data_IF_642675865932
#
_entry.id   IF_642675865932
#
_cell.length_a   1.000
_cell.length_b   1.000
_cell.length_c   1.000
_cell.angle_alpha   90.00
_cell.angle_beta   90.00
_cell.angle_gamma   90.00
#
_symmetry.space_group_name_H-M   'P 1'
#
loop_
_entity.id
_entity.type
_entity.pdbx_description
1 polymer ?
#
# COMPACT_ATOMS: atom_id res chain seq x y z
N UNK A 1 39.80 20.85 -13.64
CA UNK A 1 38.29 20.49 -13.03
C UNK A 1 37.37 20.79 -14.41
N UNK A 2 36.86 19.99 -14.76
CA UNK A 2 36.20 20.43 -15.59
C UNK A 2 34.50 19.29 -14.84
N UNK A 3 33.54 19.76 -14.50
CA UNK A 3 32.07 19.29 -14.33
C UNK A 3 30.97 19.09 -15.68
N UNK A 4 31.29 18.19 -15.93
CA UNK A 4 30.28 18.65 -17.19
C UNK A 4 29.04 17.33 -17.21
N UNK A 5 28.03 17.58 -16.77
CA UNK A 5 26.51 16.85 -17.03
C UNK A 5 26.24 15.89 -17.23
N UNK A 6 25.54 15.04 -16.31
CA UNK A 6 24.59 13.49 -17.20
C UNK A 6 23.39 13.78 -17.94
N UNK A 7 23.12 13.37 -18.58
CA UNK A 7 22.00 13.15 -19.35
C UNK A 7 21.32 11.39 -19.33
N UNK A 8 20.33 11.11 -18.98
CA UNK A 8 19.57 10.27 -19.34
C UNK A 8 18.86 10.11 -20.60
N UNK A 9 19.14 8.86 -21.12
CA UNK A 9 18.38 8.12 -22.62
C UNK A 9 17.12 7.47 -22.27
N UNK A 10 16.10 7.75 -22.19
CA UNK A 10 14.84 6.47 -22.39
C UNK A 10 14.51 6.86 -23.41
N UNK A 11 14.98 5.57 -24.27
CA UNK A 11 14.06 5.39 -25.85
C UNK A 11 12.93 4.52 -25.38
N UNK A 12 12.36 5.49 -26.39
CA UNK A 12 10.44 4.77 -26.86
C UNK A 12 10.30 3.32 -27.34
N UNK A 13 9.61 2.46 -26.71
CA UNK A 13 9.31 1.38 -27.73
C UNK A 13 7.69 1.72 -27.95
N UNK A 14 6.82 1.65 -28.50
CA UNK A 14 5.80 1.84 -28.84
C UNK A 14 4.81 0.74 -28.74
N UNK A 15 3.34 1.30 -28.09
CA UNK A 15 1.61 0.47 -28.88
C UNK A 15 2.14 -1.39 -28.03
N UNK A 16 0.81 -1.66 -27.62
CA UNK A 16 -0.61 -1.14 -27.89
C UNK A 16 -1.53 -1.66 -27.12
N UNK A 17 -2.23 -0.73 -26.68
CA UNK A 17 -3.74 -1.01 -26.89
C UNK A 17 -4.64 0.03 -26.93
N UNK A 18 -5.00 0.39 -28.33
CA UNK A 18 -6.21 1.43 -28.54
C UNK A 18 -7.37 0.43 -28.82
N UNK A 19 -8.17 1.22 -27.99
CA UNK A 19 -9.64 0.55 -27.80
C UNK A 19 -10.89 1.30 -26.97
N UNK A 20 -11.52 2.39 -27.85
CA UNK A 20 -12.81 2.79 -27.56
C UNK A 20 -12.69 4.48 -27.48
N UNK A 21 -11.77 5.02 -28.77
CA UNK A 21 -12.29 6.45 -29.14
C UNK A 21 -13.21 6.35 -29.94
N UNK A 22 -15.09 6.37 -29.90
CA UNK A 22 -15.71 6.88 -30.78
C UNK A 22 -16.59 8.31 -31.04
N UNK A 23 -15.95 8.68 -32.03
CA UNK A 23 -16.67 9.90 -33.40
C UNK A 23 -16.43 11.62 -32.71
N UNK A 24 -16.07 12.15 -33.86
CA UNK A 24 -16.11 13.57 -34.40
C UNK A 24 -15.63 14.43 -33.68
N UNK A 25 -14.38 14.36 -34.83
CA UNK A 25 -14.09 15.58 -35.90
C UNK A 25 -15.01 16.99 -35.47
N UNK A 26 -13.50 17.73 -35.24
CA UNK A 26 -13.27 19.50 -35.34
C UNK A 26 -14.56 20.74 -34.65
N UNK A 27 -14.00 21.01 -34.02
CA UNK A 27 -14.13 21.93 -33.80
C UNK A 27 -13.13 22.53 -32.28
N UNK A 28 -12.19 23.91 -33.15
CA UNK A 28 -11.61 25.10 -32.73
C UNK A 28 -11.23 24.94 -31.48
N UNK A 29 -9.86 25.28 -31.07
CA UNK A 29 -9.12 26.23 -30.04
C UNK A 29 -9.23 26.12 -28.60
N UNK A 30 -9.26 24.94 -27.95
CA UNK A 30 -9.16 25.29 -26.38
C UNK A 30 -8.37 25.10 -25.86
N UNK A 31 -6.90 25.27 -25.47
CA UNK A 31 -6.00 25.09 -24.43
C UNK A 31 -6.54 24.31 -23.27
N UNK A 32 -7.37 22.88 -23.73
CA UNK A 32 -7.32 22.11 -22.99
C UNK A 32 -6.34 21.66 -21.46
N UNK A 33 -6.33 22.42 -21.30
CA UNK A 33 -5.41 22.08 -19.77
C UNK A 33 -5.80 20.84 -19.19
N UNK A 34 -5.43 19.65 -19.28
CA UNK A 34 -5.69 18.12 -19.18
C UNK A 34 -6.38 18.50 -17.57
N UNK A 35 -7.17 18.23 -17.40
CA UNK A 35 -8.08 18.31 -16.07
C UNK A 35 -6.53 17.52 -15.18
N UNK A 36 -6.08 18.11 -14.07
CA UNK A 36 -4.84 17.49 -13.46
C UNK A 36 -5.53 16.18 -12.72
N UNK A 37 -5.10 14.85 -13.13
CA UNK A 37 -5.54 13.84 -12.93
C UNK A 37 -5.25 13.66 -11.48
N UNK A 38 -6.51 12.70 -10.58
CA UNK A 38 -6.50 12.98 -9.24
C UNK A 38 -5.21 12.85 -8.45
N UNK A 39 -4.76 13.75 -7.26
CA UNK A 39 -3.30 13.69 -7.09
C UNK A 39 -2.37 12.25 -6.52
N UNK A 40 -1.57 12.24 -7.54
CA UNK A 40 -0.97 10.94 -6.82
C UNK A 40 -0.64 10.62 -5.35
N UNK A 41 -1.23 9.78 -4.65
CA UNK A 41 -0.96 9.48 -3.64
C UNK A 41 0.31 9.54 -3.14
N UNK A 42 0.84 9.82 -2.27
CA UNK A 42 2.48 9.75 -1.22
C UNK A 42 2.38 8.99 -0.71
N UNK A 43 3.93 7.98 -1.06
CA UNK A 43 4.05 6.77 -0.20
C UNK A 43 3.08 6.68 1.08
N UNK A 44 3.78 7.76 2.23
CA UNK A 44 3.35 7.56 3.36
C UNK A 44 1.28 7.65 3.14
N UNK A 45 1.03 8.07 2.49
CA UNK A 45 -0.65 8.02 2.34
C UNK A 45 -0.97 6.64 2.10
N UNK A 46 -0.37 6.34 1.35
CA UNK A 46 -0.48 4.88 1.08
C UNK A 46 -0.21 3.71 2.11
N UNK A 47 0.70 4.31 2.84
CA UNK A 47 1.10 3.05 4.02
C UNK A 47 0.08 3.35 5.14
N UNK A 48 -0.18 4.88 5.37
CA UNK A 48 -1.81 4.72 6.13
C UNK A 48 -2.87 3.96 5.48
N UNK A 49 -3.05 3.76 4.39
CA UNK A 49 -4.62 3.36 4.30
C UNK A 49 -4.18 1.70 4.26
N UNK A 50 -3.09 1.35 4.07
CA UNK A 50 -3.03 -0.12 4.45
C UNK A 50 -3.23 -0.15 6.34
N UNK A 51 -2.62 -0.10 6.40
CA UNK A 51 -2.65 0.10 8.03
C UNK A 51 -4.03 0.07 8.16
N UNK A 52 -4.37 1.18 8.29
CA UNK A 52 -6.36 1.50 8.40
C UNK A 52 -6.85 -0.25 7.84
N UNK A 53 -7.02 -0.74 6.86
CA UNK A 53 -7.41 -1.64 6.51
C UNK A 53 -6.66 -3.14 6.92
N UNK A 54 -5.61 -3.17 7.46
CA UNK A 54 -5.66 -4.26 8.60
C UNK A 54 -5.89 -4.23 9.70
N UNK A 55 -5.71 -2.99 10.43
CA UNK A 55 -6.65 -2.84 11.39
C UNK A 55 -8.14 -3.19 11.28
N UNK A 56 -8.83 -2.29 10.37
CA UNK A 56 -10.14 -3.24 10.19
C UNK A 56 -10.25 -4.92 9.94
N UNK A 57 -9.31 -5.38 9.27
CA UNK A 57 -9.37 -6.75 9.18
C UNK A 57 -9.61 -7.45 10.73
N UNK A 58 -8.25 -7.08 11.36
CA UNK A 58 -8.23 -7.35 12.82
C UNK A 58 -9.28 -7.37 13.59
N UNK A 59 -10.11 -5.94 13.32
CA UNK A 59 -11.51 -5.97 14.11
C UNK A 59 -11.87 -6.76 14.04
N UNK A 60 -12.38 -7.98 12.73
CA UNK A 60 -13.25 -8.81 12.81
C UNK A 60 -12.79 -10.57 13.40
N UNK A 61 -13.65 -11.06 14.15
CA UNK A 61 -13.61 -12.43 14.85
C UNK A 61 -12.26 -13.10 14.02
N UNK A 62 -11.57 -13.48 14.61
CA UNK A 62 -10.62 -14.58 13.77
C UNK A 62 -11.18 -15.74 12.95
N UNK A 63 -12.51 -16.66 13.28
CA UNK A 63 -13.46 -17.04 12.60
C UNK A 63 -13.99 -16.57 11.00
N UNK A 64 -14.27 -15.64 11.30
CA UNK A 64 -14.84 -14.99 10.26
C UNK A 64 -14.34 -13.99 9.01
N UNK A 65 -12.51 -13.89 9.41
CA UNK A 65 -11.33 -13.43 8.83
C UNK A 65 -11.78 -13.78 6.62
N UNK A 66 -11.96 -13.02 6.00
CA UNK A 66 -11.80 -13.37 4.66
C UNK A 66 -10.33 -13.71 4.48
N UNK A 67 -10.42 -14.34 3.45
CA UNK A 67 -8.76 -14.30 2.68
C UNK A 67 -7.92 -13.15 2.34
N UNK A 68 -9.04 -12.24 2.36
CA UNK A 68 -8.44 -10.89 1.97
C UNK A 68 -7.78 -9.72 3.11
N UNK A 69 -8.88 -9.82 4.24
CA UNK A 69 -8.39 -9.58 5.80
C UNK A 69 -7.31 -10.42 5.95
N UNK A 70 -7.10 -11.33 5.95
CA UNK A 70 -5.79 -12.39 6.37
C UNK A 70 -4.14 -11.31 5.49
N UNK A 71 -4.49 -11.49 4.45
CA UNK A 71 -3.80 -10.55 3.34
C UNK A 71 -3.23 -9.41 3.54
N UNK A 72 -4.69 -8.75 4.42
CA UNK A 72 -4.29 -7.28 4.30
C UNK A 72 -3.24 -7.07 5.60
N UNK A 73 -3.76 -8.09 6.62
CA UNK A 73 -2.72 -8.07 7.79
C UNK A 73 -1.36 -8.42 7.45
N UNK A 74 -1.40 -9.24 6.73
CA UNK A 74 0.28 -9.79 6.32
C UNK A 74 0.92 -8.67 5.74
N UNK A 75 0.56 -7.72 4.99
CA UNK A 75 1.54 -7.34 4.42
C UNK A 75 1.88 -6.02 4.95
N UNK A 76 1.10 -5.69 6.08
CA UNK A 76 1.51 -4.78 7.64
C UNK A 76 2.52 -5.76 7.99
N UNK A 77 2.12 -6.96 8.71
CA UNK A 77 3.54 -7.33 9.41
C UNK A 77 4.62 -8.15 8.75
N UNK A 78 4.86 -8.39 7.25
CA UNK A 78 6.27 -7.83 6.58
C UNK A 78 6.76 -7.22 6.89
N UNK A 79 6.19 -5.84 7.29
CA UNK A 79 7.34 -4.70 7.77
C UNK A 79 7.95 -5.09 9.02
N UNK A 80 7.37 -6.13 9.71
CA UNK A 80 8.96 -6.88 11.02
C UNK A 80 9.04 -7.68 10.41
N UNK A 81 10.93 -7.33 11.40
CA UNK A 81 11.68 -8.48 10.59
C UNK A 81 11.27 -9.86 10.51
N UNK A 82 10.47 -10.31 11.90
CA UNK A 82 10.12 -11.79 12.05
C UNK A 82 9.39 -12.19 10.90
N UNK A 83 8.69 -11.55 10.44
CA UNK A 83 7.67 -12.00 9.28
C UNK A 83 8.69 -12.18 7.97
N UNK A 84 9.55 -11.40 7.77
CA UNK A 84 10.63 -11.40 6.26
C UNK A 84 10.45 -13.03 5.45
N UNK A 85 10.93 -14.26 6.25
CA UNK A 85 11.36 -15.05 6.22
C UNK A 85 10.78 -16.47 6.53
N UNK A 86 9.25 -16.08 6.80
CA UNK A 86 8.06 -17.23 7.20
C UNK A 86 7.86 -17.66 5.99
N UNK A 87 7.39 -18.70 5.63
CA UNK A 87 6.65 -19.29 4.41
C UNK A 87 5.17 -18.10 4.88
N UNK A 88 5.09 -18.23 3.28
CA UNK A 88 3.33 -17.59 3.45
C UNK A 88 2.06 -17.91 4.27
N UNK A 89 1.83 -19.34 4.12
CA UNK A 89 0.87 -20.53 4.71
C UNK A 89 1.01 -20.04 6.15
N UNK A 90 2.19 -20.48 6.93
CA UNK A 90 2.63 -20.07 8.13
C UNK A 90 1.90 -18.45 8.62
N UNK A 91 2.81 -17.51 7.80
CA UNK A 91 2.80 -16.20 8.25
C UNK A 91 0.92 -15.53 8.03
N UNK A 92 -0.14 -16.78 6.95
CA UNK A 92 -1.11 -16.25 7.39
C UNK A 92 -2.07 -17.08 8.72
N UNK A 93 -1.69 -18.18 9.19
CA UNK A 93 -2.17 -18.52 10.24
C UNK A 93 -1.97 -17.79 11.28
N UNK A 94 -0.48 -16.95 11.31
CA UNK A 94 -0.37 -16.29 12.35
C UNK A 94 -1.13 -14.84 12.22
N UNK A 95 -1.59 -14.64 11.37
CA UNK A 95 -2.12 -13.51 11.00
C UNK A 95 -3.84 -13.53 11.44
N UNK A 96 -4.44 -14.95 11.16
CA UNK A 96 -5.73 -15.36 11.91
C UNK A 96 -5.72 -14.83 13.22
N UNK A 97 -4.67 -15.41 14.32
CA UNK A 97 -4.48 -15.54 16.29
C UNK A 97 -4.69 -14.19 16.07
N UNK A 98 -4.10 -12.89 15.47
CA UNK A 98 -3.75 -11.89 15.77
C UNK A 98 -4.74 -11.02 16.24
N UNK A 99 -4.40 -9.73 17.01
CA UNK A 99 -5.54 -9.19 17.31
C UNK A 99 -4.80 -7.35 17.78
N UNK A 100 -5.71 -6.29 17.83
CA UNK A 100 -5.26 -5.40 16.98
C UNK A 100 -5.38 -4.89 18.99
N UNK A 101 -4.34 -3.98 19.38
CA UNK A 101 -4.65 -2.91 20.87
C UNK A 101 -3.92 -1.90 20.31
N UNK A 102 -4.77 -1.17 20.72
CA UNK A 102 -4.55 0.54 20.53
C UNK A 102 -4.23 0.96 22.41
N UNK A 103 -2.37 1.64 22.44
CA UNK A 103 -2.29 1.49 23.12
C UNK A 103 -2.00 2.83 23.86
N UNK A 104 -2.77 3.84 24.70
CA UNK A 104 -3.13 5.43 24.98
C UNK A 104 -1.00 5.70 25.65
N UNK A 105 -0.91 6.91 25.35
CA UNK A 105 0.24 7.16 25.89
C UNK A 105 0.61 7.08 27.31
N UNK A 106 1.90 6.46 27.26
CA UNK A 106 2.03 5.99 28.88
C UNK A 106 1.18 4.78 29.51
N UNK A 107 0.90 4.10 28.91
CA UNK A 107 0.07 2.75 29.34
C UNK A 107 1.56 1.36 28.96
N UNK A 108 1.35 1.13 30.46
CA UNK A 108 2.44 -0.03 30.27
C UNK A 108 1.86 -1.44 30.33
N UNK A 109 2.35 -2.21 29.21
CA UNK A 109 1.78 -3.38 29.00
C UNK A 109 2.43 -4.53 29.92
N UNK A 110 3.41 -4.77 30.35
CA UNK A 110 4.14 -5.12 31.13
C UNK A 110 5.14 -4.59 32.55
N UNK A 111 4.54 -5.31 33.50
CA UNK A 111 5.22 -4.80 34.65
C UNK A 111 6.42 -6.37 34.99
N UNK A 112 7.80 -5.56 35.30
CA UNK A 112 8.66 -6.43 35.72
C UNK A 112 8.05 -7.22 36.45
N UNK A 113 8.24 -8.26 37.05
CA UNK A 113 7.99 -9.21 38.44
C UNK A 113 9.15 -8.86 39.11
N UNK A 114 9.59 -8.13 40.35
CA UNK A 114 10.65 -8.09 40.84
C UNK A 114 11.71 -9.25 41.57
N UNK A 115 12.66 -9.32 41.37
CA UNK A 115 13.27 -10.28 42.09
C UNK A 115 13.81 -10.24 43.28
#
# INVERSE_FOLDING_TARGET
MSRREMRIEISDTAAADAGWAGGGKDAAVASTVAPLGPPQPSPRAVQRSQVRRAVSALSVAPEERTVKDLYATLRVARLARFFRGLPEHFALVLCKGFEHVSLEAQQSLFRQAGG
#
